data_IF_776844029628
#
_entry.id   IF_776844029628
#
_cell.length_a   1.000
_cell.length_b   1.000
_cell.length_c   1.000
_cell.angle_alpha   90.00
_cell.angle_beta   90.00
_cell.angle_gamma   90.00
#
_symmetry.space_group_name_H-M   'P 1'
#
loop_
_entity.id
_entity.type
_entity.pdbx_description
1 polymer ?
#
# COMPACT_ATOMS: atom_id res chain seq x y z
N UNK A 1 7.36 0.14 5.96
CA UNK A 1 7.24 1.98 5.17
C UNK A 1 7.09 3.03 6.41
N UNK A 2 6.56 3.36 7.23
CA UNK A 2 6.54 4.49 7.92
C UNK A 2 7.69 4.68 8.84
N UNK A 3 8.65 3.57 8.90
CA UNK A 3 9.98 3.49 9.88
C UNK A 3 10.93 4.25 8.95
N UNK A 4 11.02 3.33 7.77
CA UNK A 4 12.14 4.01 6.56
C UNK A 4 11.69 5.85 6.53
N UNK A 5 10.78 6.06 6.37
CA UNK A 5 10.15 7.24 5.88
C UNK A 5 10.01 8.42 6.99
N UNK A 6 9.97 8.06 7.96
CA UNK A 6 10.93 8.16 9.76
C UNK A 6 12.21 8.70 9.70
N UNK A 7 12.81 7.24 9.18
CA UNK A 7 14.38 7.86 9.09
C UNK A 7 15.18 8.91 7.85
N UNK A 8 14.10 8.75 7.17
CA UNK A 8 14.25 9.70 5.78
C UNK A 8 14.40 11.22 6.30
N UNK A 9 13.28 11.73 6.92
CA UNK A 9 12.28 13.06 7.56
C UNK A 9 13.16 13.33 8.30
N UNK A 10 13.87 12.39 9.54
CA UNK A 10 15.01 12.60 10.79
C UNK A 10 16.23 13.01 10.25
N UNK A 11 16.96 12.08 8.94
CA UNK A 11 17.97 13.34 8.59
C UNK A 11 17.75 14.48 7.72
N UNK A 12 16.41 14.70 6.88
CA UNK A 12 16.12 15.85 6.04
C UNK A 12 16.37 16.95 7.65
N UNK A 13 15.07 16.49 8.41
CA UNK A 13 14.91 17.65 9.86
C UNK A 13 16.39 18.46 10.68
N UNK A 14 17.43 17.87 10.75
CA UNK A 14 18.55 18.00 11.43
C UNK A 14 19.56 18.17 10.26
N UNK A 15 19.47 17.95 8.88
CA UNK A 15 20.04 19.22 7.54
C UNK A 15 21.14 18.57 7.34
N UNK A 16 22.66 19.29 7.45
CA UNK A 16 23.91 18.58 7.34
C UNK A 16 23.87 17.75 8.38
N UNK A 17 24.37 18.12 9.55
CA UNK A 17 24.01 17.05 11.24
C UNK A 17 23.76 15.79 10.93
N UNK A 18 22.04 15.77 10.34
CA UNK A 18 21.77 14.31 10.29
C UNK A 18 22.35 13.08 9.93
N UNK A 19 23.42 13.81 8.37
CA UNK A 19 24.24 13.37 7.12
C UNK A 19 25.51 12.81 7.97
N UNK A 20 25.81 13.44 9.10
CA UNK A 20 26.94 13.52 9.86
C UNK A 20 27.23 12.54 10.68
N UNK A 21 27.91 11.39 11.42
CA UNK A 21 28.17 10.30 11.41
C UNK A 21 27.94 10.90 13.01
N UNK A 22 28.36 11.68 13.45
CA UNK A 22 27.98 12.17 14.67
C UNK A 22 26.58 12.53 15.67
N UNK A 23 25.74 11.93 14.61
CA UNK A 23 24.12 11.92 15.19
C UNK A 23 23.72 10.41 14.88
N UNK A 24 22.86 9.84 15.14
CA UNK A 24 22.25 8.59 15.43
C UNK A 24 21.35 8.63 13.76
N UNK A 25 20.63 9.60 13.21
CA UNK A 25 20.02 9.81 11.75
C UNK A 25 20.52 9.10 10.83
N UNK A 26 21.87 8.99 9.93
CA UNK A 26 22.00 8.21 8.90
C UNK A 26 22.19 6.96 9.61
N UNK A 27 22.27 6.66 10.81
CA UNK A 27 23.02 4.96 10.89
C UNK A 27 21.75 4.15 11.17
N UNK A 28 20.03 5.47 11.75
CA UNK A 28 18.81 4.57 11.24
C UNK A 28 18.03 4.67 10.57
N UNK A 29 18.35 5.40 9.32
CA UNK A 29 17.84 5.18 7.77
C UNK A 29 18.77 4.21 7.38
N UNK A 30 20.43 3.75 7.35
CA UNK A 30 20.73 3.02 6.79
C UNK A 30 19.52 1.34 7.39
N UNK A 31 20.09 1.23 8.55
CA UNK A 31 19.63 0.09 9.82
C UNK A 31 17.64 0.20 9.01
N UNK A 32 16.77 0.73 8.64
CA UNK A 32 15.47 0.97 8.36
C UNK A 32 15.34 0.82 6.92
N UNK A 33 16.73 0.57 5.82
CA UNK A 33 16.80 0.53 4.65
C UNK A 33 16.94 -1.02 4.39
N UNK A 34 17.34 -1.75 5.29
CA UNK A 34 17.64 -3.19 5.25
C UNK A 34 16.23 -3.86 5.29
N UNK A 35 15.23 -3.60 6.06
CA UNK A 35 13.92 -3.93 5.81
C UNK A 35 13.01 -4.11 4.99
N UNK A 36 13.46 -3.56 3.72
CA UNK A 36 12.87 -3.66 2.63
C UNK A 36 13.90 -4.93 1.66
N UNK A 37 14.80 -5.52 2.31
CA UNK A 37 15.87 -6.52 1.50
C UNK A 37 15.79 -7.68 1.89
N UNK A 38 16.13 -7.80 3.52
CA UNK A 38 16.07 -9.39 3.82
C UNK A 38 14.82 -10.16 3.68
N UNK A 39 15.24 -10.92 4.21
CA UNK A 39 14.25 -12.30 4.46
C UNK A 39 12.88 -11.88 2.91
N UNK A 40 13.54 -11.47 1.83
CA UNK A 40 12.65 -11.54 0.40
C UNK A 40 12.38 -9.50 -0.06
N UNK A 41 12.79 -9.30 -0.85
CA UNK A 41 13.06 -7.50 -1.22
C UNK A 41 10.93 -7.59 -1.32
N UNK A 42 11.05 -6.33 -0.43
CA UNK A 42 9.50 -6.19 -1.07
C UNK A 42 8.48 -6.08 -2.46
N UNK A 43 9.30 -6.67 -3.41
CA UNK A 43 9.27 -6.81 -4.68
C UNK A 43 8.90 -8.39 -4.70
N UNK A 44 9.21 -9.07 -4.09
CA UNK A 44 8.86 -10.86 -3.37
C UNK A 44 8.14 -11.19 -2.99
N UNK A 45 7.65 -9.86 -1.97
CA UNK A 45 6.70 -10.09 -0.92
C UNK A 45 5.64 -9.98 -1.48
N UNK A 46 5.38 -8.93 -2.72
CA UNK A 46 4.31 -8.55 -3.73
C UNK A 46 4.05 -9.93 -4.40
N UNK A 47 5.30 -10.29 -5.22
CA UNK A 47 4.66 -11.44 -5.72
C UNK A 47 4.08 -12.36 -5.28
N UNK A 48 4.75 -12.78 -3.84
CA UNK A 48 3.78 -13.59 -3.08
C UNK A 48 2.53 -12.94 -2.30
N UNK A 49 2.16 -11.92 -2.15
CA UNK A 49 0.75 -11.74 -1.75
C UNK A 49 -0.37 -11.87 -2.98
N UNK A 50 0.45 -11.19 -4.09
CA UNK A 50 -0.89 -11.29 -5.44
C UNK A 50 -1.88 -11.96 -5.73
N UNK A 51 -1.51 -13.58 -5.34
CA UNK A 51 -2.47 -14.68 -5.52
C UNK A 51 -3.32 -14.74 -4.83
N UNK A 52 -3.16 -14.01 -3.20
CA UNK A 52 -4.23 -14.14 -2.10
C UNK A 52 -4.93 -13.03 -2.46
N UNK A 53 -4.24 -11.99 -2.82
CA UNK A 53 -5.21 -10.43 -2.90
C UNK A 53 -6.27 -11.26 -4.30
N UNK A 54 -5.68 -11.81 -5.83
CA UNK A 54 -6.74 -12.06 -6.54
C UNK A 54 -7.69 -13.41 -6.73
N UNK A 55 -7.22 -13.97 -5.49
CA UNK A 55 -8.26 -15.60 -5.07
C UNK A 55 -9.02 -14.67 -3.80
N UNK A 56 -9.20 -13.49 -3.49
CA UNK A 56 -10.28 -13.01 -2.26
C UNK A 56 -10.00 -13.43 -0.92
N UNK A 57 -8.79 -13.97 -1.06
CA UNK A 57 -8.18 -13.91 0.59
C UNK A 57 -8.26 -12.56 1.30
N UNK A 58 -7.51 -11.58 0.84
CA UNK A 58 -7.28 -10.54 1.34
C UNK A 58 -8.83 -9.96 1.48
N UNK A 59 -9.44 -9.71 0.50
CA UNK A 59 -11.11 -9.14 0.79
C UNK A 59 -11.86 -9.67 1.66
N UNK A 60 -11.79 -11.31 1.72
CA UNK A 60 -12.47 -11.94 3.49
C UNK A 60 -12.20 -11.69 4.39
N UNK A 61 -10.99 -10.91 4.35
CA UNK A 61 -10.29 -10.61 5.60
C UNK A 61 -10.85 -9.10 5.68
N UNK A 62 -10.93 -8.36 4.93
CA UNK A 62 -11.41 -6.41 4.55
C UNK A 62 -13.18 -6.93 5.07
N UNK A 63 -13.78 -7.77 4.46
CA UNK A 63 -15.20 -7.95 5.00
C UNK A 63 -15.51 -8.50 6.08
N UNK A 64 -14.56 -9.61 6.69
CA UNK A 64 -14.43 -9.43 8.40
C UNK A 64 -14.76 -8.51 9.24
N UNK A 65 -13.28 -7.55 8.87
CA UNK A 65 -13.17 -6.49 9.64
C UNK A 65 -14.47 -5.76 9.52
N UNK A 66 -14.74 -5.56 8.37
CA UNK A 66 -16.15 -4.15 7.48
C UNK A 66 -16.78 -4.89 8.86
N UNK A 67 -17.72 -6.32 8.90
CA UNK A 67 -18.47 -6.52 9.96
C UNK A 67 -18.47 -6.66 11.22
N UNK A 68 -17.11 -6.52 11.63
CA UNK A 68 -17.31 -5.78 13.15
C UNK A 68 -17.56 -4.69 13.59
N UNK A 69 -17.89 -4.74 15.24
CA UNK A 69 -18.46 -3.61 15.90
C UNK A 69 -17.23 -2.37 16.33
N UNK A 70 -17.73 -0.95 15.43
CA UNK A 70 -16.86 0.20 16.06
C UNK A 70 -17.20 0.73 16.99
N UNK A 71 -16.54 1.70 17.86
CA UNK A 71 -16.85 2.93 18.45
C UNK A 71 -17.43 3.52 17.22
N UNK A 72 -18.50 4.71 17.90
CA UNK A 72 -19.31 5.11 17.66
C UNK A 72 -18.37 6.75 17.02
N UNK A 73 -17.29 6.95 17.35
CA UNK A 73 -16.33 7.78 16.54
C UNK A 73 -15.55 7.51 15.34
N UNK A 74 -15.66 6.04 15.45
CA UNK A 74 -15.19 5.48 13.98
C UNK A 74 -16.53 5.06 13.12
N UNK A 75 -17.84 5.62 13.08
CA UNK A 75 -18.47 4.80 12.31
C UNK A 75 -17.89 5.61 11.20
N UNK A 76 -17.59 7.00 10.70
CA UNK A 76 -17.30 7.74 9.71
C UNK A 76 -15.84 7.33 8.97
N UNK A 77 -15.21 6.79 9.82
CA UNK A 77 -13.86 5.66 8.92
C UNK A 77 -14.47 4.63 8.73
N UNK A 78 -15.34 3.59 8.86
CA UNK A 78 -16.32 2.42 8.73
C UNK A 78 -16.99 2.78 7.07
N UNK A 79 -17.46 3.99 7.16
CA UNK A 79 -18.07 4.03 5.75
C UNK A 79 -17.28 4.23 4.44
N UNK A 80 -15.95 5.28 4.71
CA UNK A 80 -14.89 5.52 3.80
C UNK A 80 -14.59 4.16 3.63
N UNK A 81 -13.76 3.23 4.28
CA UNK A 81 -12.91 2.15 4.64
C UNK A 81 -14.21 1.04 3.49
N UNK A 82 -15.33 1.14 3.41
CA UNK A 82 -16.19 0.27 2.59
C UNK A 82 -16.47 1.00 1.49
N UNK A 83 -16.45 2.60 1.07
CA UNK A 83 -16.34 3.05 -0.29
C UNK A 83 -14.91 2.38 -1.08
N UNK A 84 -13.81 2.34 -0.15
CA UNK A 84 -12.39 1.93 -0.19
C UNK A 84 -12.62 0.42 -0.96
N UNK A 85 -13.13 -0.64 0.14
CA UNK A 85 -13.51 -1.79 -0.23
C UNK A 85 -13.98 -2.48 -1.70
N UNK A 86 -14.55 -1.21 -1.96
CA UNK A 86 -15.71 -1.91 -3.01
C UNK A 86 -14.92 -0.72 -4.32
N UNK A 87 -13.71 -0.21 -4.98
CA UNK A 87 -13.12 0.24 -5.32
C UNK A 87 -11.75 -0.97 -5.52
N UNK A 88 -11.20 -1.05 -4.57
CA UNK A 88 -10.54 -2.60 -4.53
C UNK A 88 -10.87 -3.80 -5.10
N UNK A 89 -11.85 -4.06 -5.18
CA UNK A 89 -13.21 -4.91 -5.64
C UNK A 89 -12.92 -4.60 -7.38
N UNK A 90 -13.38 -3.34 -7.46
CA UNK A 90 -13.51 -3.18 -9.02
C UNK A 90 -11.87 -3.29 -9.79
N UNK A 91 -10.81 -2.98 -9.26
CA UNK A 91 -9.60 -3.19 -9.43
C UNK A 91 -9.29 -4.34 -9.71
N UNK A 92 -9.71 -5.11 -9.12
CA UNK A 92 -9.44 -7.06 -8.41
C UNK A 92 -9.99 -7.50 -9.84
N UNK A 93 -11.15 -7.03 -10.08
CA UNK A 93 -12.27 -7.70 -11.42
C UNK A 93 -11.72 -7.49 -12.55
N UNK A 94 -11.20 -5.80 -13.06
CA UNK A 94 -10.66 -5.45 -13.85
C UNK A 94 -9.36 -6.16 -13.99
N UNK A 95 -8.11 -6.41 -13.12
CA UNK A 95 -7.06 -6.90 -13.41
C UNK A 95 -6.82 -8.03 -13.91
N UNK A 96 -7.91 -9.25 -13.22
CA UNK A 96 -8.36 -10.84 -13.81
C UNK A 96 -8.87 -10.76 -14.69
N UNK A 97 -9.51 -9.58 -15.74
CA UNK A 97 -10.32 -9.94 -16.51
C UNK A 97 -9.21 -9.16 -17.70
N UNK A 98 -8.62 -8.18 -17.31
CA UNK A 98 -7.40 -7.99 -18.92
C UNK A 98 -5.86 -9.08 -18.44
N UNK A 99 -6.26 -9.80 -17.47
CA UNK A 99 -4.73 -11.10 -17.27
C UNK A 99 -5.43 -12.01 -18.55
N UNK A 100 -6.69 -12.58 -18.85
CA UNK A 100 -7.01 -13.18 -19.84
C UNK A 100 -6.32 -12.70 -21.09
N UNK A 101 -6.58 -11.29 -21.36
CA UNK A 101 -6.64 -10.81 -22.55
C UNK A 101 -5.04 -10.71 -22.90
N UNK A 102 -4.62 -10.27 -21.55
CA UNK A 102 -2.60 -10.02 -21.93
C UNK A 102 -2.01 -10.56 -20.71
N UNK A 103 -1.23 -11.88 -20.81
CA UNK A 103 -0.50 -12.61 -19.42
C UNK A 103 0.34 -11.64 -18.95
N UNK A 104 0.44 -11.35 -18.15
CA UNK A 104 1.40 -10.07 -17.12
C UNK A 104 0.67 -8.83 -16.70
N UNK A 105 -0.37 -8.62 -17.14
CA UNK A 105 -0.94 -7.83 -16.33
C UNK A 105 -1.18 -7.71 -14.98
N UNK A 106 -1.61 -8.48 -14.43
CA UNK A 106 -1.75 -9.37 -13.02
C UNK A 106 -0.47 -8.75 -12.10
N UNK A 107 0.70 -9.16 -12.94
CA UNK A 107 2.32 -8.80 -11.92
C UNK A 107 2.55 -7.24 -12.21
N UNK A 108 2.20 -7.03 -13.60
CA UNK A 108 2.29 -4.83 -13.58
C UNK A 108 1.38 -4.52 -12.90
N UNK A 109 0.60 -5.01 -12.41
CA UNK A 109 -0.46 -3.87 -11.35
C UNK A 109 -0.38 -4.35 -9.71
N UNK A 110 0.38 -5.66 -9.51
CA UNK A 110 0.32 -6.29 -8.35
C UNK A 110 0.72 -5.62 -7.30
N UNK A 111 1.51 -4.67 -7.35
CA UNK A 111 2.12 -3.59 -6.19
C UNK A 111 1.00 -3.27 -5.82
N UNK A 112 0.44 -2.63 -6.73
CA UNK A 112 -1.39 -1.36 -6.38
C UNK A 112 -1.65 -2.19 -5.55
N UNK A 113 -2.67 -3.13 -6.20
CA UNK A 113 -3.41 -3.96 -5.46
C UNK A 113 -2.87 -4.83 -4.08
N UNK A 114 -1.87 -5.29 -3.80
CA UNK A 114 -1.33 -5.36 -2.82
C UNK A 114 -0.98 -4.26 -1.61
N UNK A 115 -0.63 -2.49 -2.05
CA UNK A 115 -0.53 -1.98 -1.23
C UNK A 115 -2.02 -1.39 -1.10
N UNK A 116 -2.62 -1.61 -1.93
CA UNK A 116 -4.25 -1.11 -1.46
C UNK A 116 -4.84 -1.99 -0.50
N UNK A 117 -4.68 -3.10 -1.18
CA UNK A 117 -5.51 -3.58 0.54
C UNK A 117 -4.63 -3.83 1.52
N UNK A 118 -3.49 -3.51 1.59
CA UNK A 118 -2.50 -3.10 2.96
C UNK A 118 -3.23 -1.74 3.81
N UNK A 119 -3.24 -0.74 2.73
CA UNK A 119 -4.25 0.50 3.12
C UNK A 119 -5.55 0.42 4.13
N UNK A 120 -6.43 -0.22 3.37
CA UNK A 120 -7.45 -0.50 3.75
C UNK A 120 -7.36 -1.64 4.99
N UNK A 121 -6.76 -2.83 5.22
CA UNK A 121 -6.58 -3.51 5.89
C UNK A 121 -5.90 -2.39 7.78
N UNK A 122 -4.94 -1.76 7.04
CA UNK A 122 -4.15 -1.15 8.75
C UNK A 122 -5.66 0.06 8.94
N UNK A 123 -6.17 0.49 8.11
CA UNK A 123 -7.28 1.63 8.14
C UNK A 123 -7.93 0.73 9.55
N UNK A 124 -8.66 -0.29 9.19
CA UNK A 124 -9.27 -1.22 10.18
C UNK A 124 -8.94 -1.58 11.54
N UNK A 125 -7.32 -1.86 11.23
CA UNK A 125 -7.05 -2.26 12.75
C UNK A 125 -6.55 -1.02 13.36
N UNK A 126 -5.78 0.37 13.01
CA UNK A 126 -6.64 1.19 13.77
C UNK A 126 -7.70 1.57 14.41
N UNK A 127 -8.87 1.65 13.15
CA UNK A 127 -9.99 1.78 13.97
C UNK A 127 -10.33 0.97 15.26
N UNK A 128 -10.06 -0.22 15.18
CA UNK A 128 -10.05 -1.13 16.25
C UNK A 128 -9.25 -0.92 17.49
N UNK A 129 -8.53 -0.70 17.24
CA UNK A 129 -7.54 0.20 18.76
C UNK A 129 -8.13 1.41 19.36
N UNK A 130 -8.55 2.34 18.37
CA UNK A 130 -9.44 3.32 18.81
C UNK A 130 -10.88 3.07 19.55
N UNK A 131 -11.05 1.67 19.72
CA UNK A 131 -12.36 1.41 20.49
C UNK A 131 -12.01 1.01 21.93
N UNK A 132 -10.21 0.45 22.04
CA UNK A 132 -9.66 0.10 22.97
C UNK A 132 -9.18 1.25 23.91
N UNK A 133 -8.62 2.42 22.97
CA UNK A 133 -7.76 3.70 23.47
C UNK A 133 -7.99 4.74 23.11
N UNK A 134 -8.96 5.73 23.46
CA UNK A 134 -9.09 7.05 22.58
C UNK A 134 -7.52 7.73 22.29
N UNK A 135 -6.93 7.52 22.35
CA UNK A 135 -5.23 8.09 21.82
C UNK A 135 -5.25 7.63 20.39
N UNK A 136 -5.71 6.02 19.96
CA UNK A 136 -5.68 6.44 18.42
C UNK A 136 -6.89 6.45 17.89
N UNK A 137 -7.85 7.09 18.12
CA UNK A 137 -8.90 7.82 17.18
C UNK A 137 -8.54 8.87 15.79
N UNK A 138 -7.56 9.93 16.50
CA UNK A 138 -6.94 10.84 15.62
C UNK A 138 -6.52 10.11 14.32
N UNK A 139 -5.11 9.00 15.11
CA UNK A 139 -4.58 8.47 14.02
C UNK A 139 -5.09 7.28 13.60
N UNK A 140 -5.96 6.84 13.56
CA UNK A 140 -7.12 6.01 12.44
C UNK A 140 -7.84 7.42 11.76
N UNK A 141 -7.99 8.45 12.18
CA UNK A 141 -8.80 9.55 11.08
C UNK A 141 -7.78 9.88 10.07
N UNK A 142 -6.49 10.20 10.52
CA UNK A 142 -5.24 10.90 9.72
C UNK A 142 -5.19 9.93 8.73
N UNK A 143 -5.08 8.68 9.18
CA UNK A 143 -4.70 7.22 7.94
C UNK A 143 -5.95 6.91 7.27
N UNK A 144 -6.88 7.09 7.46
CA UNK A 144 -7.68 7.27 6.64
C UNK A 144 -7.58 8.16 5.69
N UNK A 145 -7.54 9.63 6.02
CA UNK A 145 -7.38 10.09 4.90
C UNK A 145 -6.25 10.01 4.19
N UNK A 146 -5.29 9.31 4.31
CA UNK A 146 -3.97 8.98 4.14
C UNK A 146 -4.34 7.87 2.89
N UNK A 147 -5.13 6.55 2.93
CA UNK A 147 -5.59 5.36 2.49
C UNK A 147 -6.91 5.90 1.59
N UNK A 148 -7.37 6.80 1.58
CA UNK A 148 -8.34 7.63 0.42
C UNK A 148 -7.94 8.02 -0.21
N UNK A 149 -6.21 8.77 -0.21
CA UNK A 149 -5.74 9.27 -1.62
C UNK A 149 -4.85 8.69 -2.22
N UNK A 150 -4.20 7.23 -1.21
CA UNK A 150 -3.46 5.91 -1.65
C UNK A 150 -4.29 5.35 -2.89
N UNK A 151 -5.52 4.92 -2.29
CA UNK A 151 -6.05 4.19 -3.34
C UNK A 151 -6.64 4.67 -4.25
N UNK A 152 -7.30 6.26 -3.88
CA UNK A 152 -7.93 7.17 -5.17
C UNK A 152 -6.75 7.04 -6.54
N UNK A 153 -5.65 7.00 -5.90
CA UNK A 153 -4.48 7.48 -7.00
C UNK A 153 -3.93 5.57 -7.48
N UNK A 154 -4.22 5.21 -6.75
CA UNK A 154 -3.99 3.19 -7.55
C UNK A 154 -5.30 3.14 -7.96
N UNK A 155 -6.39 3.15 -7.55
CA UNK A 155 -7.71 3.38 -8.81
C UNK A 155 -7.78 3.73 -10.40
N UNK A 156 -7.48 5.20 -9.91
CA UNK A 156 -7.58 5.87 -10.86
C UNK A 156 -6.75 5.50 -12.29
N UNK A 157 -5.36 5.35 -11.61
CA UNK A 157 -4.08 4.95 -12.49
C UNK A 157 -4.57 3.09 -13.29
N UNK A 158 -4.75 2.33 -12.46
CA UNK A 158 -5.31 1.19 -12.90
C UNK A 158 -7.05 1.03 -13.79
N UNK A 159 -7.56 1.64 -13.77
CA UNK A 159 -8.74 2.13 -14.10
C UNK A 159 -8.73 2.44 -15.85
N UNK A 160 -7.53 3.55 -16.12
CA UNK A 160 -6.99 4.28 -16.82
C UNK A 160 -5.72 3.08 -18.02
N UNK A 161 -5.56 2.48 -17.40
CA UNK A 161 -4.39 1.45 -18.16
C UNK A 161 -5.14 0.57 -18.64
N UNK A 162 -4.07 0.38 -19.83
CA UNK A 162 -4.48 -0.63 -20.58
C UNK A 162 -3.57 -2.21 -21.10
N UNK A 163 -4.37 -3.14 -21.62
CA UNK A 163 -2.84 -4.10 -21.87
C UNK A 163 -1.82 -3.65 -22.97
N UNK A 164 -1.70 -2.59 -23.80
CA UNK A 164 -0.31 -1.94 -24.50
C UNK A 164 0.23 -1.34 -23.61
N UNK A 165 0.42 -0.86 -22.12
CA UNK A 165 0.64 -0.56 -21.12
C UNK A 165 1.70 -1.20 -20.73
N UNK A 166 1.80 -2.87 -20.66
CA UNK A 166 2.82 -3.83 -20.63
C UNK A 166 3.34 -3.72 -21.47
N UNK A 167 3.20 -3.23 -22.77
CA UNK A 167 4.85 -3.75 -23.69
C UNK A 167 5.59 -2.63 -24.12
N UNK A 168 5.03 -1.16 -23.29
CA UNK A 168 5.38 0.28 -23.36
C UNK A 168 6.14 -0.01 -22.40
N UNK A 169 5.73 -0.02 -21.06
CA UNK A 169 7.07 -0.22 -20.08
C UNK A 169 8.55 -1.56 -20.91
N UNK A 170 7.92 -2.70 -21.09
CA UNK A 170 9.11 -3.53 -21.44
C UNK A 170 9.85 -2.87 -22.81
N UNK A 171 9.32 -2.10 -23.78
CA UNK A 171 10.18 -1.49 -24.55
C UNK A 171 11.07 -0.22 -23.67
N UNK A 172 10.47 0.47 -22.72
CA UNK A 172 11.12 1.67 -22.72
C UNK A 172 12.41 0.82 -21.60
N UNK A 173 12.32 -0.23 -20.84
CA UNK A 173 13.23 -1.00 -19.83
C UNK A 173 14.73 -1.95 -21.35
N UNK A 174 14.16 -1.75 -22.05
CA UNK A 174 15.11 -2.13 -22.87
C UNK A 174 16.18 -1.67 -23.58
N UNK A 175 15.67 0.16 -23.79
CA UNK A 175 16.44 0.84 -24.38
C UNK A 175 17.58 1.46 -23.65
N UNK A 176 17.59 1.01 -21.82
CA UNK A 176 18.48 1.51 -20.83
C UNK A 176 19.68 0.54 -20.92
N UNK A 177 19.68 -0.15 -21.73
CA UNK A 177 20.68 -1.10 -22.04
C UNK A 177 21.95 -0.87 -22.97
N UNK A 178 22.05 0.08 -23.29
CA UNK A 178 23.17 0.60 -24.39
C UNK A 178 23.80 2.17 -23.81
N UNK A 179 24.45 1.29 -22.97
CA UNK A 179 25.34 2.80 -22.54
C UNK A 179 26.71 1.78 -21.70
#
# INVERSE_FOLDING_TARGET
MCIRDRAYDAIQIHGGSGFMKDYPCERLYRDARIMNIYEGTSQLQVVAAINAVTKGTFLEQIKTYEAADYAPEMCAVKSKLTDLRVRFEEMVARVETLEKERSGYKDFHARRLVETAGHIIITYLLARQAGESAEYIDSARIYCKLAESKVAEAYNYLMHSDVEDVDLFKKVGQEETIG
#
